data_IF_216774141516
#
_entry.id   IF_216774141516
#
_cell.length_a   1.000
_cell.length_b   1.000
_cell.length_c   1.000
_cell.angle_alpha   90.00
_cell.angle_beta   90.00
_cell.angle_gamma   90.00
#
_symmetry.space_group_name_H-M   'P 1'
#
loop_
_entity.id
_entity.type
_entity.pdbx_description
1 polymer ?
#
# COMPACT_ATOMS: atom_id res chain seq x y z
N UNK A 1 -21.73 -24.35 24.56
CA UNK A 1 -23.01 -23.29 23.73
C UNK A 1 -22.28 -22.02 22.95
N UNK A 2 -20.96 -22.73 22.62
CA UNK A 2 -20.96 -23.58 21.44
C UNK A 2 -22.01 -22.48 20.59
N UNK A 3 -21.37 -21.74 19.20
CA UNK A 3 -21.47 -21.68 17.83
C UNK A 3 -22.44 -20.20 17.62
N UNK A 4 -21.33 -19.19 17.80
CA UNK A 4 -21.75 -17.66 16.92
C UNK A 4 -20.18 -17.47 16.17
N UNK A 5 -19.38 -18.26 15.80
CA UNK A 5 -18.23 -18.43 14.98
C UNK A 5 -18.35 -18.99 13.67
N UNK A 6 -19.59 -19.30 13.58
CA UNK A 6 -19.94 -20.31 12.47
C UNK A 6 -19.74 -20.29 11.16
N UNK A 7 -19.60 -19.10 10.81
CA UNK A 7 -19.72 -18.30 9.30
C UNK A 7 -18.49 -17.13 8.91
N UNK A 8 -17.40 -16.79 9.90
CA UNK A 8 -16.65 -15.61 9.70
C UNK A 8 -15.78 -16.67 7.95
N UNK A 9 -16.02 -16.75 6.59
CA UNK A 9 -15.61 -16.83 6.03
C UNK A 9 -13.86 -15.80 6.63
N UNK A 10 -12.98 -16.58 6.86
CA UNK A 10 -11.34 -16.01 7.17
C UNK A 10 -11.56 -15.12 5.35
N UNK A 11 -11.41 -13.96 6.11
CA UNK A 11 -11.22 -13.02 4.76
C UNK A 11 -9.62 -13.33 4.80
N UNK A 12 -8.89 -13.86 3.45
CA UNK A 12 -7.95 -14.19 3.50
C UNK A 12 -7.98 -12.63 2.50
N UNK A 13 -6.56 -11.89 2.37
CA UNK A 13 -6.15 -10.90 2.39
C UNK A 13 -6.69 -11.34 0.73
N UNK A 14 -7.09 -10.41 -0.44
CA UNK A 14 -7.65 -10.90 -1.93
C UNK A 14 -6.13 -11.27 -2.10
N UNK A 15 -5.85 -12.37 -2.41
CA UNK A 15 -4.36 -12.57 -3.16
C UNK A 15 -4.63 -12.03 -4.26
N UNK A 16 -4.38 -10.22 -4.63
CA UNK A 16 -4.40 -9.84 -5.68
C UNK A 16 -3.69 -10.24 -6.76
N UNK A 17 -4.18 -11.32 -7.56
CA UNK A 17 -3.85 -11.48 -9.14
C UNK A 17 -3.89 -10.32 -9.98
N UNK A 18 -3.08 -9.59 -9.83
CA UNK A 18 -2.38 -8.43 -10.63
C UNK A 18 -1.47 -8.78 -10.94
N UNK A 19 -1.68 -9.95 -11.96
CA UNK A 19 -0.90 -9.92 -13.39
C UNK A 19 -0.67 -8.77 -14.17
N UNK A 20 -0.17 -7.73 -13.59
CA UNK A 20 0.10 -6.46 -14.59
C UNK A 20 1.04 -5.86 -14.15
N UNK A 21 2.24 -5.30 -14.29
CA UNK A 21 3.24 -4.27 -14.62
C UNK A 21 4.35 -4.10 -13.69
N UNK A 22 5.70 -4.29 -14.11
CA UNK A 22 6.42 -3.92 -13.24
C UNK A 22 6.40 -2.23 -12.46
N UNK A 23 5.90 -2.47 -10.77
CA UNK A 23 5.78 -1.47 -10.04
C UNK A 23 6.62 -0.05 -10.02
N UNK A 24 7.57 -0.24 -10.58
CA UNK A 24 8.73 0.47 -10.50
C UNK A 24 9.14 0.41 -12.62
N UNK A 25 8.57 1.54 -13.28
CA UNK A 25 9.51 1.56 -15.02
C UNK A 25 10.06 2.65 -14.54
N UNK A 26 11.37 2.09 -15.12
CA UNK A 26 13.13 3.03 -14.88
C UNK A 26 13.11 3.52 -16.63
N UNK A 27 13.21 4.82 -16.80
CA UNK A 27 13.10 5.24 -18.20
C UNK A 27 14.38 6.29 -18.34
N UNK A 28 15.66 6.23 -17.16
CA UNK A 28 16.67 6.85 -16.78
C UNK A 28 17.01 6.21 -17.39
N UNK A 29 18.42 6.64 -18.13
CA UNK A 29 19.91 5.36 -18.47
C UNK A 29 20.62 5.53 -17.40
N UNK A 30 20.16 5.88 -16.09
CA UNK A 30 21.20 4.73 -14.92
C UNK A 30 20.59 3.53 -14.33
N UNK A 31 21.38 2.67 -14.52
CA UNK A 31 21.15 1.70 -13.79
C UNK A 31 20.66 1.67 -12.25
N UNK A 32 19.50 0.95 -11.98
CA UNK A 32 18.97 0.66 -10.67
C UNK A 32 19.52 -0.59 -10.11
N UNK A 33 19.64 -0.74 -8.96
CA UNK A 33 19.85 -2.05 -8.06
C UNK A 33 19.02 -2.74 -8.27
N UNK A 34 18.80 -4.11 -7.82
CA UNK A 34 17.26 -5.10 -7.29
C UNK A 34 17.13 -4.37 -6.01
N UNK A 35 17.93 -4.34 -5.06
CA UNK A 35 17.51 -3.72 -3.50
C UNK A 35 16.74 -2.16 -4.16
N UNK A 36 17.57 -1.31 -4.65
CA UNK A 36 16.63 0.16 -5.61
C UNK A 36 15.76 -0.20 -6.09
N UNK A 37 15.41 -1.12 -6.68
CA UNK A 37 13.83 -1.65 -7.16
C UNK A 37 12.77 -2.12 -6.62
N UNK A 38 13.43 -3.10 -5.53
CA UNK A 38 12.76 -3.59 -4.21
C UNK A 38 12.06 -2.51 -2.98
N UNK A 39 13.10 -1.10 -3.06
CA UNK A 39 12.73 0.04 -2.10
C UNK A 39 11.48 0.81 -2.91
N UNK A 40 12.20 0.96 -4.25
CA UNK A 40 11.25 1.58 -5.33
C UNK A 40 9.46 0.83 -5.11
N UNK A 41 9.40 -0.30 -5.06
CA UNK A 41 8.29 -0.87 -5.30
C UNK A 41 7.92 -1.26 -3.93
N UNK A 42 8.48 -0.89 -2.96
CA UNK A 42 7.81 -0.67 -1.67
C UNK A 42 7.02 0.31 -1.85
N UNK A 43 7.87 1.65 -2.09
CA UNK A 43 7.00 3.11 -1.78
C UNK A 43 6.09 3.17 -2.73
N UNK A 44 5.99 2.30 -3.70
CA UNK A 44 5.05 2.24 -4.77
C UNK A 44 3.51 1.74 -4.53
N UNK A 45 4.00 0.38 -3.72
CA UNK A 45 2.82 -0.20 -3.09
C UNK A 45 1.90 0.26 -1.86
N UNK A 46 2.45 1.21 -1.27
CA UNK A 46 1.89 1.88 -0.18
C UNK A 46 1.30 3.62 -0.66
N UNK A 47 1.19 4.02 -1.83
CA UNK A 47 0.82 5.14 -2.33
C UNK A 47 -0.74 4.96 -2.30
N UNK A 48 -1.29 4.81 -1.16
CA UNK A 48 -2.69 5.14 -0.82
C UNK A 48 -3.19 6.48 -0.45
N UNK A 49 -2.62 7.77 -0.90
CA UNK A 49 -2.54 9.02 -0.23
C UNK A 49 -4.10 8.93 -1.09
N UNK A 50 -4.60 8.63 -1.84
CA UNK A 50 -6.40 8.61 -1.78
C UNK A 50 -7.03 7.73 -0.88
N UNK A 51 -7.23 6.59 -0.33
CA UNK A 51 -7.90 5.83 0.38
C UNK A 51 -7.68 6.14 1.48
N UNK A 52 -8.91 7.50 2.07
CA UNK A 52 -8.47 8.00 3.31
C UNK A 52 -9.19 6.46 4.76
N UNK A 53 -8.84 6.32 4.96
CA UNK A 53 -9.21 4.64 6.79
C UNK A 53 -10.16 5.72 7.07
N UNK A 54 -10.55 6.79 7.06
CA UNK A 54 -12.13 7.21 7.81
C UNK A 54 -13.00 6.73 6.91
N UNK A 55 -13.40 7.07 5.35
CA UNK A 55 -13.88 6.67 4.53
C UNK A 55 -14.49 5.08 4.80
N UNK A 56 -13.51 4.07 5.10
CA UNK A 56 -13.39 2.32 5.19
C UNK A 56 -14.06 2.28 6.53
N UNK A 57 -13.52 2.79 7.52
CA UNK A 57 -14.25 3.38 8.58
C UNK A 57 -15.65 3.51 8.75
N UNK A 58 -16.38 4.70 8.46
CA UNK A 58 -17.39 4.71 8.02
C UNK A 58 -18.24 4.00 7.42
N UNK A 59 -17.80 3.69 6.09
CA UNK A 59 -18.51 2.67 5.82
C UNK A 59 -19.01 1.50 6.61
N UNK A 60 -17.88 0.85 6.98
CA UNK A 60 -17.76 -0.32 8.20
C UNK A 60 -19.05 -0.37 9.15
N UNK A 61 -18.72 0.73 10.12
CA UNK A 61 -19.22 1.58 10.93
C UNK A 61 -20.96 1.46 10.30
N UNK A 62 -20.94 1.95 9.58
CA UNK A 62 -22.50 1.78 9.13
C UNK A 62 -23.23 0.64 8.51
N UNK A 63 -22.18 -0.19 8.04
CA UNK A 63 -22.62 -2.15 7.55
C UNK A 63 -23.16 -2.98 8.65
N UNK A 64 -22.15 -2.76 10.07
CA UNK A 64 -22.35 -2.82 10.79
C UNK A 64 -23.88 -2.65 12.12
N UNK A 65 -23.78 -1.21 12.01
CA UNK A 65 -25.20 -0.56 12.32
C UNK A 65 -26.22 -1.06 11.76
N UNK A 66 -26.33 -1.39 10.42
CA UNK A 66 -27.53 -2.04 10.01
C UNK A 66 -27.28 -3.39 10.42
N UNK A 67 -26.31 -3.95 11.02
CA UNK A 67 -26.81 -5.89 11.00
C UNK A 67 -27.48 -5.95 12.17
N UNK A 68 -28.15 -6.71 12.22
CA UNK A 68 -29.22 -7.43 13.41
C UNK A 68 -28.01 -8.85 14.39
N UNK A 69 -27.09 -8.17 14.63
CA UNK A 69 -25.57 -9.15 15.43
C UNK A 69 -26.26 -8.90 17.16
N UNK A 70 -26.10 -9.36 17.69
CA UNK A 70 -25.62 -9.07 18.83
C UNK A 70 -24.40 -8.27 19.61
N UNK A 71 -24.57 -7.13 19.65
CA UNK A 71 -23.29 -6.20 20.21
C UNK A 71 -22.30 -6.60 20.45
N UNK A 72 -22.21 -8.14 21.65
CA UNK A 72 -20.52 -8.98 21.54
C UNK A 72 -20.09 -9.35 20.02
N UNK A 73 -20.80 -9.67 19.13
CA UNK A 73 -20.47 -10.02 17.91
C UNK A 73 -20.23 -8.58 16.80
N UNK A 74 -20.71 -7.17 17.02
CA UNK A 74 -20.16 -6.69 16.77
C UNK A 74 -18.90 -5.67 16.97
N UNK A 75 -18.62 -5.86 18.23
CA UNK A 75 -17.24 -5.90 19.33
C UNK A 75 -16.22 -6.75 18.86
N UNK A 76 -16.46 -7.60 18.52
CA UNK A 76 -15.99 -8.71 17.99
C UNK A 76 -15.08 -8.32 16.59
N UNK A 77 -15.95 -7.98 15.78
CA UNK A 77 -16.10 -7.72 14.45
C UNK A 77 -15.26 -6.32 14.44
N UNK A 78 -15.31 -5.52 14.71
CA UNK A 78 -14.51 -4.08 15.26
C UNK A 78 -13.08 -4.57 15.80
N UNK A 79 -12.91 -5.20 16.54
CA UNK A 79 -11.90 -5.99 17.02
C UNK A 79 -10.95 -6.35 15.79
N UNK A 80 -11.33 -7.29 14.81
CA UNK A 80 -11.36 -7.70 14.12
C UNK A 80 -10.59 -6.84 13.35
N UNK A 81 -11.14 -5.71 12.59
CA UNK A 81 -11.06 -4.80 11.76
C UNK A 81 -9.91 -4.36 12.11
N UNK A 82 -9.76 -3.63 13.47
CA UNK A 82 -8.78 -2.90 14.04
C UNK A 82 -7.57 -3.46 14.28
N UNK A 83 -7.37 -4.67 14.13
CA UNK A 83 -6.27 -6.01 14.43
C UNK A 83 -5.70 -5.77 12.64
N UNK A 84 -6.63 -5.68 11.59
CA UNK A 84 -6.26 -5.81 10.70
C UNK A 84 -5.63 -4.51 10.21
N UNK A 85 -6.06 -3.44 10.59
CA UNK A 85 -5.57 -2.22 10.07
C UNK A 85 -4.39 -1.73 10.65
N UNK A 86 -4.11 -2.38 11.99
CA UNK A 86 -2.56 -2.56 12.40
C UNK A 86 -1.89 -3.51 11.90
N UNK A 87 -2.23 -4.36 11.51
CA UNK A 87 -1.01 -5.38 10.77
C UNK A 87 -0.94 -4.50 9.29
N UNK A 88 -1.81 -3.77 8.81
CA UNK A 88 -1.28 -3.17 7.14
C UNK A 88 -0.37 -1.82 8.03
N UNK A 89 -0.52 -1.14 8.64
CA UNK A 89 0.16 -0.19 9.09
C UNK A 89 1.77 -0.79 9.92
N UNK A 90 1.50 -2.24 10.47
CA UNK A 90 2.81 -2.59 10.99
C UNK A 90 4.10 -2.88 9.39
N UNK A 91 2.98 -3.11 8.28
CA UNK A 91 3.32 -3.39 6.77
C UNK A 91 3.87 -2.35 6.32
N UNK A 92 3.83 -1.14 6.67
CA UNK A 92 4.14 0.02 6.17
C UNK A 92 5.79 0.51 6.79
N UNK A 93 6.54 -0.42 7.74
CA UNK A 93 7.25 0.06 7.97
C UNK A 93 8.61 -0.63 7.23
N UNK A 94 8.86 0.33 6.00
CA UNK A 94 9.90 -0.26 5.36
C UNK A 94 11.18 -0.14 6.45
N UNK A 95 11.79 -1.13 6.02
CA UNK A 95 13.35 -1.74 6.65
C UNK A 95 14.24 -0.22 6.72
N UNK A 96 15.39 -0.32 7.34
CA UNK A 96 16.31 0.49 7.91
C UNK A 96 17.22 0.26 6.44
N UNK A 97 17.29 -0.57 5.87
CA UNK A 97 17.96 -0.80 4.64
C UNK A 97 17.02 -0.27 3.60
N UNK A 98 16.25 -1.03 3.10
CA UNK A 98 15.33 0.03 2.19
C UNK A 98 15.24 1.30 2.15
N UNK A 99 14.86 2.12 3.16
CA UNK A 99 14.84 3.46 3.28
C UNK A 99 16.34 4.13 3.25
N UNK A 100 17.44 3.23 3.20
CA UNK A 100 18.79 4.02 3.30
C UNK A 100 19.17 3.78 1.42
N UNK A 101 18.61 3.00 0.87
CA UNK A 101 18.43 2.86 -1.08
C UNK A 101 18.08 3.42 -1.19
N UNK A 102 16.31 4.00 -0.50
CA UNK A 102 15.60 5.54 -0.99
C UNK A 102 16.57 6.66 -1.26
N UNK A 103 16.74 7.01 0.22
CA UNK A 103 17.76 8.04 0.35
C UNK A 103 19.07 8.18 -0.86
N UNK A 104 19.50 7.14 -1.11
CA UNK A 104 20.57 7.20 -2.30
C UNK A 104 20.07 7.39 -3.53
N UNK A 105 18.80 7.08 -3.93
CA UNK A 105 18.44 7.07 -5.18
C UNK A 105 17.45 8.60 -5.05
N UNK A 106 17.28 8.94 -4.17
CA UNK A 106 16.54 10.62 -3.60
C UNK A 106 18.06 11.55 -3.37
N UNK A 107 19.22 11.26 -3.09
CA UNK A 107 20.36 12.06 -3.26
C UNK A 107 21.29 11.83 -4.68
N UNK A 108 20.95 11.11 -6.06
CA UNK A 108 21.17 11.63 -7.13
C UNK A 108 20.16 12.61 -7.81
N UNK A 109 21.05 14.05 -7.99
CA UNK A 109 20.71 14.92 -8.10
C UNK A 109 20.24 14.83 -10.12
N UNK A 110 20.69 13.59 -10.44
CA UNK A 110 20.31 13.90 -11.48
C UNK A 110 19.13 12.84 -12.06
N UNK A 111 18.19 11.77 -11.43
CA UNK A 111 17.58 11.25 -11.39
C UNK A 111 16.11 12.07 -10.29
N UNK A 112 15.14 11.95 -11.33
CA UNK A 112 13.44 12.02 -10.59
C UNK A 112 12.69 10.97 -10.45
N UNK A 113 12.45 10.74 -8.91
CA UNK A 113 11.08 9.59 -8.72
C UNK A 113 9.97 9.96 -9.02
N UNK A 114 8.77 9.80 -9.72
CA UNK A 114 7.70 10.39 -10.12
C UNK A 114 6.69 8.92 -9.24
N UNK A 115 5.20 9.13 -9.22
CA UNK A 115 4.15 8.58 -8.37
C UNK A 115 3.35 8.89 -10.19
N UNK A 116 3.37 7.54 -10.75
CA UNK A 116 1.92 8.25 -11.50
C UNK A 116 0.71 8.35 -10.87
N UNK A 117 -0.01 9.14 -12.16
CA UNK A 117 -1.63 9.49 -11.62
C UNK A 117 -2.28 8.45 -11.92
N UNK A 118 -2.27 7.34 -12.58
CA UNK A 118 -3.01 6.10 -12.51
C UNK A 118 -1.94 4.69 -11.92
N UNK A 119 -2.24 4.67 -10.86
CA UNK A 119 -1.89 2.83 -10.20
C UNK A 119 -0.73 3.44 -9.17
N UNK A 120 -0.19 1.99 -8.67
CA UNK A 120 0.86 1.80 -7.87
C UNK A 120 2.40 1.82 -8.73
N UNK A 121 2.27 2.62 -9.64
CA UNK A 121 3.45 2.42 -9.79
C UNK A 121 4.11 3.66 -9.84
N UNK A 122 5.39 3.70 -9.79
CA UNK A 122 6.13 4.81 -10.04
C UNK A 122 7.44 4.41 -11.05
N UNK A 123 7.58 6.05 -11.63
CA UNK A 123 8.83 5.99 -12.48
C UNK A 123 9.79 6.69 -12.43
N UNK A 124 11.06 6.21 -12.52
CA UNK A 124 12.18 6.82 -12.58
C UNK A 124 12.88 7.41 -13.83
N UNK A 125 12.88 8.85 -13.67
CA UNK A 125 13.44 9.43 -15.14
C UNK A 125 14.33 10.34 -14.85
N UNK A 126 15.14 10.72 -15.67
CA UNK A 126 16.57 11.48 -15.80
C UNK A 126 15.89 13.06 -15.43
N UNK A 127 16.80 14.02 -14.35
CA UNK A 127 15.64 15.21 -14.75
C UNK A 127 16.50 16.05 -15.73
N UNK A 128 17.56 15.64 -16.48
CA UNK A 128 17.54 16.01 -18.13
C UNK A 128 16.28 16.11 -18.66
N UNK A 129 16.06 15.33 -19.05
CA UNK A 129 14.68 14.29 -19.61
C UNK A 129 13.32 14.95 -18.91
N UNK A 130 13.10 15.26 -18.01
CA UNK A 130 11.94 15.62 -17.08
C UNK A 130 11.96 17.19 -17.47
N UNK A 131 13.11 18.18 -17.48
CA UNK A 131 13.09 19.51 -17.64
C UNK A 131 12.97 20.07 -18.55
N UNK A 132 13.04 19.17 -19.91
CA UNK A 132 13.25 19.50 -21.23
C UNK A 132 11.51 19.09 -21.72
N UNK A 133 10.63 18.57 -20.58
CA UNK A 133 9.39 18.89 -21.13
C UNK A 133 8.81 19.69 -20.50
N UNK A 134 9.10 20.44 -19.58
CA UNK A 134 8.36 21.75 -18.82
C UNK A 134 8.64 22.81 -19.76
#
# INVERSE_FOLDING_TARGET
MTSCLGNLKKIRPRKQSSSDGALVHNLSSHRLTQQQLVALSYDAKFNTKDARPEDFIASFESALQKCDAVEECKNAMRQQVVNLLLQHQRQTTISKAEERELLKIRKKENIVTLPTDKGRSTVVVDKSEYGAKL
#
